data_IF_097003807463
#
_entry.id   IF_097003807463
#
_cell.length_a   1.000
_cell.length_b   1.000
_cell.length_c   1.000
_cell.angle_alpha   90.00
_cell.angle_beta   90.00
_cell.angle_gamma   90.00
#
_symmetry.space_group_name_H-M   'P 1'
#
loop_
_entity.id
_entity.type
_entity.pdbx_description
1 polymer ?
#
# COMPACT_ATOMS: atom_id res chain seq x y z
N UNK A 1 5.94 22.26 -6.19
CA UNK A 1 5.41 20.14 -6.05
C UNK A 1 4.78 20.27 -4.88
N UNK A 2 3.61 19.68 -4.53
CA UNK A 2 2.95 19.51 -3.31
C UNK A 2 3.41 17.97 -3.24
N UNK A 3 3.93 17.36 -2.15
CA UNK A 3 4.30 16.26 -2.16
C UNK A 3 3.14 15.21 -0.88
N UNK A 4 2.78 14.24 -0.75
CA UNK A 4 1.77 13.63 -0.27
C UNK A 4 2.19 12.18 0.38
N UNK A 5 2.61 11.86 1.88
CA UNK A 5 3.19 10.95 2.30
C UNK A 5 2.19 9.89 2.95
N UNK A 6 2.35 8.82 2.00
CA UNK A 6 0.47 8.18 3.10
C UNK A 6 1.50 6.73 3.22
N UNK A 7 1.18 5.79 4.16
CA UNK A 7 1.64 4.80 5.07
C UNK A 7 0.62 3.27 4.80
N UNK A 8 0.77 2.81 4.11
CA UNK A 8 -0.65 1.87 4.06
C UNK A 8 0.17 0.39 4.73
N UNK A 9 -0.89 0.04 5.33
CA UNK A 9 -0.48 -1.08 6.25
C UNK A 9 -1.34 -2.41 5.21
N UNK A 10 -0.34 -3.13 5.83
CA UNK A 10 -1.13 -5.06 5.07
C UNK A 10 -2.18 -5.07 5.92
N UNK A 11 -3.65 -5.40 5.01
CA UNK A 11 -4.51 -6.02 5.37
C UNK A 11 -4.88 -7.41 5.08
N UNK A 12 -4.59 -7.70 4.27
CA UNK A 12 -4.66 -9.01 3.72
C UNK A 12 -3.49 -9.69 2.82
N UNK A 13 -2.65 -10.52 2.98
CA UNK A 13 -1.47 -11.05 2.36
C UNK A 13 -2.12 -11.88 1.37
N UNK A 14 -1.70 -12.50 -0.30
CA UNK A 14 -2.15 -13.24 -1.01
C UNK A 14 -1.45 -14.57 -0.46
N UNK A 15 -2.57 -15.80 -0.85
CA UNK A 15 -2.31 -16.86 -0.56
C UNK A 15 -1.60 -17.77 -1.66
N UNK A 16 -2.00 -17.15 -3.21
CA UNK A 16 -1.38 -17.79 -4.43
C UNK A 16 -0.81 -16.48 -5.27
N UNK A 17 -1.07 -16.54 -6.50
CA UNK A 17 -0.86 -15.68 -7.73
C UNK A 17 -1.03 -14.35 -7.67
N UNK A 18 -2.41 -13.95 -6.79
CA UNK A 18 -2.61 -12.57 -6.45
C UNK A 18 -1.82 -11.54 -5.43
N UNK A 19 -2.25 -10.43 -5.49
CA UNK A 19 -1.42 -9.14 -4.77
C UNK A 19 -1.53 -9.19 -3.05
N UNK A 20 -1.25 -8.69 -2.96
CA UNK A 20 -0.78 -7.98 -1.23
C UNK A 20 -1.73 -7.14 -1.07
N UNK A 21 -2.89 -6.86 -0.20
CA UNK A 21 -3.83 -6.21 0.09
C UNK A 21 -3.28 -5.05 1.03
N UNK A 22 -3.28 -3.29 0.77
CA UNK A 22 -2.74 -2.65 1.45
C UNK A 22 -3.51 -1.31 1.71
N UNK A 23 -3.77 -0.83 2.56
CA UNK A 23 -4.99 0.17 3.17
C UNK A 23 -4.48 1.22 3.54
N UNK A 24 -4.79 2.16 3.34
CA UNK A 24 -4.73 3.61 4.57
C UNK A 24 -5.53 4.84 4.47
N UNK A 25 -6.36 5.12 5.56
CA UNK A 25 -7.11 5.96 5.88
C UNK A 25 -6.60 7.69 5.17
N UNK A 26 -7.32 8.06 4.15
CA UNK A 26 -7.12 9.52 4.21
C UNK A 26 -7.77 10.30 5.24
N UNK A 27 -7.60 11.41 5.50
CA UNK A 27 -8.03 12.48 6.41
C UNK A 27 -9.78 12.34 7.07
N UNK A 28 -10.57 11.47 7.99
CA UNK A 28 -11.92 11.05 8.05
C UNK A 28 -11.99 9.67 8.16
N UNK A 29 -12.42 8.62 9.18
CA UNK A 29 -12.63 7.67 9.00
C UNK A 29 -13.62 6.87 7.85
N UNK A 30 -14.09 7.75 6.73
CA UNK A 30 -14.88 7.03 5.72
C UNK A 30 -13.97 6.68 4.47
N UNK A 31 -12.99 7.56 4.40
CA UNK A 31 -11.99 7.27 2.77
C UNK A 31 -10.82 6.61 3.28
N UNK A 32 -10.95 5.23 2.15
CA UNK A 32 -10.06 4.08 2.71
C UNK A 32 -9.53 4.32 0.82
N UNK A 33 -8.00 4.57 1.22
CA UNK A 33 -6.99 4.35 -0.11
C UNK A 33 -6.77 2.69 0.09
N UNK A 34 -7.13 1.88 -1.06
CA UNK A 34 -6.27 -0.20 -1.32
C UNK A 34 -5.62 0.15 -2.25
N UNK A 35 -4.78 -0.05 -2.13
CA UNK A 35 -3.52 -0.93 -3.13
C UNK A 35 -2.91 -1.88 -3.27
N UNK A 36 -3.46 -3.18 -4.23
CA UNK A 36 -3.03 -4.49 -4.54
C UNK A 36 -1.19 -4.47 -5.12
N UNK A 37 -0.49 -4.90 -4.28
CA UNK A 37 0.62 -4.92 -4.97
C UNK A 37 1.72 -6.30 -5.21
N UNK A 38 1.87 -6.83 -6.51
CA UNK A 38 2.04 -8.50 -6.91
C UNK A 38 2.98 -8.96 -5.11
N UNK A 39 3.05 -10.07 -5.15
CA UNK A 39 3.58 -10.80 -4.12
C UNK A 39 5.26 -10.72 -4.73
N UNK A 40 5.73 -10.64 -5.89
CA UNK A 40 7.28 -10.56 -6.06
C UNK A 40 7.65 -9.32 -5.81
N UNK A 41 6.77 -8.18 -5.61
CA UNK A 41 7.06 -6.91 -5.11
C UNK A 41 7.33 -7.13 -3.62
N UNK A 42 6.30 -7.20 -3.11
CA UNK A 42 5.87 -6.65 -1.89
C UNK A 42 7.00 -8.08 -0.38
N UNK A 43 7.17 -9.26 -1.61
CA UNK A 43 7.70 -10.00 -0.59
C UNK A 43 9.36 -10.46 -0.24
N UNK A 44 9.67 -9.04 -0.69
CA UNK A 44 11.41 -9.52 -0.77
C UNK A 44 11.97 -10.43 0.69
N UNK A 45 12.45 -11.67 0.34
CA UNK A 45 12.76 -12.35 1.38
C UNK A 45 11.60 -13.79 1.99
N UNK A 46 10.52 -13.63 0.74
CA UNK A 46 9.09 -14.72 0.80
C UNK A 46 7.59 -14.50 2.30
N UNK A 47 8.19 -13.52 2.58
CA UNK A 47 6.84 -12.66 3.34
C UNK A 47 6.47 -11.49 3.35
N UNK A 48 5.35 -11.00 3.32
CA UNK A 48 5.42 -9.32 2.64
C UNK A 48 5.48 -8.36 3.71
N UNK A 49 6.11 -7.66 3.13
CA UNK A 49 5.86 -6.23 3.85
C UNK A 49 5.00 -5.88 4.68
N UNK A 50 4.93 -5.53 5.73
CA UNK A 50 4.08 -4.98 6.71
C UNK A 50 3.68 -3.63 6.38
N UNK A 51 4.16 -2.84 5.85
CA UNK A 51 4.25 -1.30 5.85
C UNK A 51 4.45 -1.28 4.41
N UNK A 52 3.84 -0.29 3.48
CA UNK A 52 4.44 0.34 2.28
C UNK A 52 4.36 1.85 2.49
N UNK A 53 5.33 2.12 2.04
CA UNK A 53 5.58 4.25 2.07
C UNK A 53 5.60 4.71 0.56
N UNK A 54 4.17 5.70 0.48
CA UNK A 54 4.06 5.62 -0.58
C UNK A 54 4.28 7.38 -1.07
N UNK A 55 4.38 8.49 -1.39
CA UNK A 55 4.44 9.35 -2.07
C UNK A 55 4.08 10.08 -3.33
N UNK A 56 2.73 10.70 -3.23
CA UNK A 56 2.49 10.93 -4.31
C UNK A 56 2.74 12.61 -4.19
N UNK A 57 3.13 12.90 -5.41
CA UNK A 57 3.53 13.82 -5.94
C UNK A 57 2.76 14.76 -7.15
N UNK A 58 1.76 16.06 -7.11
CA UNK A 58 1.10 16.81 -8.09
C UNK A 58 2.27 17.31 -8.58
N UNK A 59 2.18 17.92 -9.92
CA UNK A 59 2.88 18.84 -10.37
C UNK A 59 1.93 19.12 -11.24
N UNK A 60 1.82 20.79 -11.35
CA UNK A 60 0.87 21.51 -12.36
C UNK A 60 1.50 22.00 -13.56
#
# INVERSE_FOLDING_TARGET
MTETRLRFKLVRPAKSNGGDRYEHSTKGDGEWMVIYIPQTISRKGGSPAKELNITISISV
#
